data_IF_284216723015
#
_entry.id   IF_284216723015
#
_cell.length_a   1.000
_cell.length_b   1.000
_cell.length_c   1.000
_cell.angle_alpha   90.00
_cell.angle_beta   90.00
_cell.angle_gamma   90.00
#
_symmetry.space_group_name_H-M   'P 1'
#
loop_
_entity.id
_entity.type
_entity.pdbx_description
1 polymer ?
#
# COMPACT_ATOMS: atom_id res chain seq x y z
N UNK A 1 17.00 -34.65 25.68
CA UNK A 1 16.66 -34.39 25.38
C UNK A 1 16.24 -34.47 25.20
N UNK A 2 16.75 -34.13 24.74
CA UNK A 2 16.11 -33.72 24.11
C UNK A 2 15.73 -32.69 24.07
N UNK A 3 16.11 -33.42 23.68
CA UNK A 3 15.70 -32.76 23.10
C UNK A 3 14.91 -32.55 23.04
N UNK A 4 15.31 -32.90 22.78
CA UNK A 4 14.70 -31.81 22.21
C UNK A 4 14.13 -31.69 21.97
N UNK A 5 14.99 -31.87 21.57
CA UNK A 5 14.11 -31.42 21.40
C UNK A 5 13.73 -30.66 21.15
N UNK A 6 13.95 -30.34 20.85
CA UNK A 6 13.88 -30.02 20.93
C UNK A 6 12.92 -29.57 20.28
N UNK A 7 13.29 -29.40 20.17
CA UNK A 7 12.68 -29.09 19.63
C UNK A 7 12.26 -28.87 19.42
N UNK A 8 12.27 -28.47 18.80
CA UNK A 8 12.69 -27.75 18.24
C UNK A 8 11.90 -26.20 18.27
N UNK A 9 11.95 -26.38 19.19
CA UNK A 9 11.83 -25.66 19.61
C UNK A 9 12.03 -25.35 19.48
N UNK A 10 12.00 -25.03 19.66
CA UNK A 10 12.64 -24.64 18.86
C UNK A 10 14.09 -23.57 19.67
N UNK A 11 15.48 -23.68 19.72
CA UNK A 11 16.03 -23.06 20.26
C UNK A 11 16.18 -22.40 19.99
N UNK A 12 16.21 -22.18 18.56
CA UNK A 12 16.33 -20.21 17.99
C UNK A 12 15.27 -19.72 18.28
N UNK A 13 14.22 -20.20 18.48
CA UNK A 13 13.10 -19.40 19.06
C UNK A 13 13.42 -18.74 20.32
N UNK A 14 14.21 -19.65 21.32
CA UNK A 14 14.34 -19.33 22.62
C UNK A 14 15.35 -18.07 22.91
N UNK A 15 16.34 -18.11 21.92
CA UNK A 15 17.94 -17.26 22.00
C UNK A 15 16.73 -15.99 21.20
N UNK A 16 15.70 -15.89 20.85
CA UNK A 16 15.36 -14.66 20.00
C UNK A 16 14.73 -14.11 21.30
N UNK A 17 13.81 -14.93 21.65
CA UNK A 17 12.95 -14.63 23.03
C UNK A 17 13.24 -14.76 24.55
N UNK A 18 14.54 -15.59 24.73
CA UNK A 18 15.29 -16.07 25.59
C UNK A 18 15.03 -15.06 27.29
N UNK A 19 15.78 -14.87 27.41
CA UNK A 19 15.08 -14.39 29.07
C UNK A 19 14.51 -13.15 28.84
N UNK A 20 14.46 -12.78 27.85
CA UNK A 20 13.61 -11.44 27.35
C UNK A 20 12.27 -11.11 26.75
N UNK A 21 11.76 -12.17 27.54
CA UNK A 21 10.20 -11.19 27.03
C UNK A 21 9.91 -10.92 26.22
N UNK A 22 10.07 -10.45 25.20
CA UNK A 22 9.65 -9.07 24.33
C UNK A 22 8.07 -9.00 24.57
N UNK A 23 7.72 -7.74 24.45
CA UNK A 23 6.34 -7.67 24.56
C UNK A 23 6.36 -8.54 23.64
N UNK A 24 4.99 -9.19 23.34
CA UNK A 24 4.49 -9.55 22.31
C UNK A 24 4.36 -8.97 21.33
N UNK A 25 4.85 -8.90 20.37
CA UNK A 25 4.14 -8.38 19.11
C UNK A 25 3.15 -8.33 18.66
N UNK A 26 2.33 -7.52 19.36
CA UNK A 26 0.84 -7.93 18.73
C UNK A 26 0.89 -7.65 17.26
N UNK A 27 1.11 -8.18 16.31
CA UNK A 27 1.43 -8.38 15.06
C UNK A 27 -0.22 -8.78 14.94
N UNK A 28 -0.90 -8.09 14.72
CA UNK A 28 -2.25 -8.45 14.54
C UNK A 28 -2.37 -9.40 12.85
N UNK A 29 -3.07 -10.48 13.31
CA UNK A 29 -3.58 -11.18 11.52
C UNK A 29 -3.75 -9.57 10.56
N UNK A 30 -3.09 -9.87 9.40
CA UNK A 30 -3.69 -9.12 8.55
C UNK A 30 -5.32 -8.69 8.35
N UNK A 31 -5.60 -7.34 8.28
CA UNK A 31 -6.98 -6.85 8.25
C UNK A 31 -7.46 -7.32 6.96
N UNK A 32 -8.00 -7.70 6.79
CA UNK A 32 -8.77 -8.41 5.14
C UNK A 32 -9.48 -7.44 4.19
N UNK A 33 -9.50 -6.13 5.26
CA UNK A 33 -9.76 -4.69 4.66
C UNK A 33 -8.73 -3.87 3.78
N UNK A 34 -7.47 -4.37 4.23
CA UNK A 34 -6.60 -3.62 3.71
C UNK A 34 -5.94 -4.34 2.64
N UNK A 35 -6.05 -4.01 1.49
CA UNK A 35 -5.21 -3.81 0.54
C UNK A 35 -3.89 -3.34 0.10
N UNK A 36 -2.56 -3.82 -0.51
CA UNK A 36 -1.52 -3.63 -0.43
C UNK A 36 -1.30 -3.44 -1.97
N UNK A 37 -0.42 -2.71 -2.83
CA UNK A 37 0.11 -3.43 -3.74
C UNK A 37 1.88 -2.15 -4.01
N UNK A 38 1.99 -2.52 -4.96
CA UNK A 38 3.20 -1.50 -5.61
C UNK A 38 3.25 -1.70 -7.13
N UNK A 39 3.70 -0.32 -7.58
CA UNK A 39 3.32 -0.63 -9.24
C UNK A 39 4.73 0.38 -9.83
N UNK A 40 4.77 0.72 -10.92
CA UNK A 40 5.52 1.69 -11.77
C UNK A 40 4.20 2.43 -12.44
N UNK A 41 4.51 3.69 -12.47
CA UNK A 41 3.64 4.39 -12.84
C UNK A 41 4.13 4.92 -14.72
N UNK A 42 3.56 4.36 -15.21
CA UNK A 42 4.16 3.84 -16.77
C UNK A 42 3.33 5.56 -17.71
N UNK A 43 3.49 5.10 -18.85
CA UNK A 43 3.21 6.69 -20.08
C UNK A 43 1.58 7.14 -19.72
N UNK A 44 1.46 8.49 -19.34
CA UNK A 44 0.69 9.21 -19.47
C UNK A 44 0.17 9.26 -17.73
N UNK A 45 0.80 8.60 -16.77
CA UNK A 45 0.70 8.39 -15.46
C UNK A 45 -0.71 7.22 -15.21
N UNK A 46 -0.15 6.15 -16.37
CA UNK A 46 -1.09 5.03 -15.87
C UNK A 46 -0.83 4.01 -14.64
N UNK A 47 -1.42 3.73 -14.12
CA UNK A 47 -1.36 2.84 -12.97
C UNK A 47 -2.24 1.16 -13.11
N UNK A 48 -1.35 0.21 -12.86
CA UNK A 48 -2.36 -0.89 -13.37
C UNK A 48 -1.65 -1.99 -11.75
N UNK A 49 -3.24 -1.96 -11.15
CA UNK A 49 -2.45 -3.34 -10.66
C UNK A 49 -3.84 -4.22 -10.29
N UNK A 50 -3.72 -5.43 -11.19
CA UNK A 50 -5.39 -6.10 -11.10
C UNK A 50 -5.72 -6.67 -9.68
N UNK A 51 -4.58 -7.16 -8.97
CA UNK A 51 -5.27 -7.44 -7.91
C UNK A 51 -5.60 -6.61 -6.59
N UNK A 52 -5.41 -5.43 -6.51
CA UNK A 52 -5.68 -4.25 -5.89
C UNK A 52 -6.95 -4.11 -6.25
N UNK A 53 -6.96 -3.80 -7.97
CA UNK A 53 -8.48 -3.42 -8.29
C UNK A 53 -9.46 -4.15 -8.08
N UNK A 54 -9.34 -5.80 -8.53
CA UNK A 54 -9.96 -6.55 -8.17
C UNK A 54 -10.56 -6.50 -6.81
N UNK A 55 -9.75 -6.57 -5.88
CA UNK A 55 -9.90 -6.33 -4.60
C UNK A 55 -11.27 -5.19 -3.89
N UNK A 56 -10.55 -4.27 -4.46
CA UNK A 56 -11.41 -2.92 -4.36
C UNK A 56 -12.94 -2.96 -5.04
N UNK A 57 -13.19 -4.02 -5.86
CA UNK A 57 -14.36 -3.99 -7.06
C UNK A 57 -14.40 -3.60 -8.22
N UNK A 58 -13.58 -2.98 -8.57
CA UNK A 58 -13.09 -2.16 -9.39
C UNK A 58 -12.75 -2.56 -10.60
N UNK A 59 -14.29 -1.91 -11.65
CA UNK A 59 -13.61 -3.16 -13.02
C UNK A 59 -13.90 -2.22 -14.42
N UNK A 60 -13.28 -2.51 -15.58
CA UNK A 60 -13.04 -1.91 -16.63
C UNK A 60 -14.97 -1.31 -16.89
N UNK A 61 -14.59 -0.15 -17.17
CA UNK A 61 -15.73 1.15 -17.19
C UNK A 61 -15.67 1.58 -16.04
N UNK A 62 -15.65 1.37 -14.72
CA UNK A 62 -16.19 2.13 -13.76
C UNK A 62 -15.48 3.18 -13.87
N UNK A 63 -16.26 4.25 -12.91
CA UNK A 63 -15.67 5.87 -12.86
C UNK A 63 -15.23 5.92 -11.55
N UNK A 64 -14.14 6.64 -11.11
CA UNK A 64 -13.22 7.05 -9.88
C UNK A 64 -13.30 8.33 -9.59
N UNK A 65 -13.30 9.24 -9.01
CA UNK A 65 -12.92 10.19 -8.80
C UNK A 65 -11.72 10.54 -7.35
N UNK A 66 -10.66 11.25 -8.06
CA UNK A 66 -8.92 11.30 -7.67
C UNK A 66 -8.90 12.65 -6.99
N UNK A 67 -8.35 12.79 -5.79
CA UNK A 67 -8.04 14.01 -5.15
C UNK A 67 -7.11 14.28 -4.28
N UNK A 68 -6.37 15.29 -4.32
CA UNK A 68 -4.62 15.59 -3.58
C UNK A 68 -5.08 15.55 -1.88
N UNK A 69 -4.99 14.97 -1.12
CA UNK A 69 -4.92 15.26 0.29
C UNK A 69 -4.07 15.86 1.00
N UNK A 70 -3.75 16.61 1.84
CA UNK A 70 -2.95 17.13 2.47
C UNK A 70 -1.59 16.95 2.73
N UNK A 71 -1.65 15.09 2.59
CA UNK A 71 -0.27 15.20 2.85
C UNK A 71 0.92 14.28 1.25
N UNK A 72 0.04 15.21 0.87
CA UNK A 72 0.52 14.68 -0.78
C UNK A 72 0.46 13.48 -1.24
N UNK A 73 -1.07 12.79 -1.08
CA UNK A 73 -1.11 11.58 -1.39
C UNK A 73 -2.16 11.58 -1.87
N UNK A 74 -2.21 11.04 -2.95
CA UNK A 74 -3.45 10.64 -3.96
C UNK A 74 -4.41 9.79 -3.83
N UNK A 75 -5.95 10.24 -3.14
CA UNK A 75 -6.76 9.18 -3.10
C UNK A 75 -7.84 8.66 -4.14
N UNK A 76 -7.90 7.78 -4.55
CA UNK A 76 -8.79 7.53 -5.47
C UNK A 76 -10.11 6.57 -4.29
N UNK A 77 -11.26 7.56 -4.73
CA UNK A 77 -12.38 6.44 -4.34
C UNK A 77 -13.70 6.34 -5.61
N UNK A 78 -14.34 5.16 -5.00
CA UNK A 78 -15.08 4.41 -5.77
C UNK A 78 -16.42 5.53 -6.48
N UNK A 79 -16.27 6.37 -7.09
CA UNK A 79 -17.55 6.68 -7.23
C UNK A 79 -17.92 7.15 -8.59
N UNK A 80 -19.34 6.18 -8.94
CA UNK A 80 -19.69 6.10 -10.30
C UNK A 80 -19.52 7.19 -11.12
N UNK A 81 -19.70 8.31 -10.55
CA UNK A 81 -20.11 9.43 -11.38
C UNK A 81 -18.70 10.44 -11.64
N UNK A 82 -17.46 9.96 -11.39
CA UNK A 82 -16.19 10.69 -11.09
C UNK A 82 -15.56 10.64 -12.16
N UNK A 83 -14.68 11.83 -12.94
CA UNK A 83 -14.07 12.15 -13.73
C UNK A 83 -12.90 10.65 -14.69
N UNK A 84 -12.61 10.19 -13.67
CA UNK A 84 -11.94 8.96 -14.28
C UNK A 84 -12.44 8.01 -14.58
N UNK A 85 -11.92 7.67 -15.78
CA UNK A 85 -12.69 6.57 -16.47
C UNK A 85 -11.31 5.02 -16.22
N UNK A 86 -11.67 4.02 -15.43
CA UNK A 86 -11.20 2.89 -15.75
C UNK A 86 -11.15 2.04 -17.10
N UNK A 87 -10.27 2.64 -18.29
CA UNK A 87 -10.20 1.97 -19.39
C UNK A 87 -8.96 0.95 -19.28
N UNK A 88 -9.29 0.14 -20.04
CA UNK A 88 -8.23 -1.26 -20.16
C UNK A 88 -7.88 -1.38 -18.68
N UNK A 89 -8.75 -1.34 -18.13
CA UNK A 89 -8.40 -1.86 -16.18
C UNK A 89 -7.28 -1.34 -15.64
N UNK A 90 -6.60 0.22 -15.99
CA UNK A 90 -6.27 1.14 -15.46
C UNK A 90 -6.87 1.98 -15.03
N UNK A 91 -5.73 3.07 -13.96
CA UNK A 91 -6.26 4.11 -13.65
C UNK A 91 -4.81 5.20 -14.35
N UNK A 92 -5.64 6.23 -15.19
CA UNK A 92 -4.80 6.99 -15.64
C UNK A 92 -4.93 8.76 -14.40
N UNK A 93 -3.71 8.50 -13.85
CA UNK A 93 -3.41 10.07 -13.18
C UNK A 93 -3.29 10.76 -14.16
N UNK A 94 -4.07 12.07 -13.66
CA UNK A 94 -3.65 13.28 -14.60
C UNK A 94 -2.88 14.41 -14.56
N UNK A 95 -1.94 14.76 -15.32
CA UNK A 95 -1.24 15.27 -14.79
C UNK A 95 -1.03 16.47 -14.14
N UNK A 96 -2.33 17.10 -13.51
CA UNK A 96 -2.37 18.25 -13.03
C UNK A 96 -2.24 17.47 -11.48
N UNK A 97 -2.90 16.38 -11.45
CA UNK A 97 -2.45 15.92 -10.06
C UNK A 97 -1.05 15.39 -9.63
N UNK A 98 -0.76 14.74 -10.62
CA UNK A 98 0.71 13.83 -10.74
C UNK A 98 1.33 15.09 -10.07
N UNK A 99 1.48 16.59 -10.47
CA UNK A 99 2.36 17.33 -10.51
C UNK A 99 2.13 18.04 -8.94
N UNK A 100 0.68 18.18 -8.59
CA UNK A 100 0.32 18.15 -7.15
C UNK A 100 1.06 17.19 -5.92
N UNK A 101 1.45 15.97 -6.14
CA UNK A 101 2.01 15.56 -5.55
C UNK A 101 3.75 14.83 -5.66
N UNK A 102 3.73 15.46 -6.54
CA UNK A 102 5.46 15.35 -7.22
C UNK A 102 5.79 13.82 -8.09
N UNK A 103 4.78 13.32 -8.72
CA UNK A 103 4.73 11.76 -9.28
C UNK A 103 5.39 11.95 -10.57
N UNK A 104 6.25 11.02 -10.49
CA UNK A 104 7.02 11.01 -12.50
C UNK A 104 6.51 9.88 -12.79
N UNK A 105 6.28 9.86 -14.25
CA UNK A 105 6.77 8.33 -15.06
C UNK A 105 7.74 7.60 -14.58
N UNK A 106 7.78 6.52 -14.69
CA UNK A 106 8.54 5.60 -14.23
C UNK A 106 8.92 5.66 -12.57
N UNK A 107 8.13 6.49 -11.51
CA UNK A 107 8.21 6.50 -10.12
C UNK A 107 7.84 4.73 -10.05
N UNK A 108 7.52 4.38 -8.70
CA UNK A 108 7.18 3.75 -7.85
C UNK A 108 6.33 3.67 -7.49
N UNK A 109 5.42 3.44 -6.59
CA UNK A 109 3.98 4.15 -6.38
C UNK A 109 3.49 2.97 -4.99
N UNK A 110 3.42 3.24 -3.72
CA UNK A 110 2.45 1.81 -3.03
C UNK A 110 1.58 2.38 -3.07
N UNK A 111 0.42 1.42 -3.49
CA UNK A 111 -0.96 1.23 -3.48
C UNK A 111 -1.81 0.66 -1.94
N UNK A 112 -2.33 1.46 -1.46
CA UNK A 112 -3.25 1.03 0.10
C UNK A 112 -4.53 1.38 0.02
N UNK A 113 -5.09 0.15 0.03
CA UNK A 113 -6.61 0.51 0.08
C UNK A 113 -7.44 -0.18 0.61
N UNK A 114 -8.68 0.26 1.14
CA UNK A 114 -9.77 0.10 1.89
C UNK A 114 -10.92 -0.63 1.22
N UNK A 115 -11.00 -1.94 1.11
CA UNK A 115 -11.81 -2.81 0.33
C UNK A 115 -13.30 -2.29 0.61
N UNK A 116 -13.58 -2.35 1.66
CA UNK A 116 -14.82 -1.88 2.41
C UNK A 116 -15.41 -0.78 1.91
N UNK A 117 -14.69 0.15 1.89
CA UNK A 117 -14.95 1.76 1.35
C UNK A 117 -14.37 2.10 -0.23
N UNK A 118 -14.25 1.28 -0.95
CA UNK A 118 -13.82 1.62 -1.86
C UNK A 118 -12.97 2.57 -2.18
N UNK A 119 -11.59 2.99 -1.44
CA UNK A 119 -10.91 3.93 -1.74
C UNK A 119 -9.87 3.10 -1.54
N UNK A 120 -8.39 4.08 -2.57
CA UNK A 120 -6.93 3.59 -2.46
C UNK A 120 -6.36 4.57 -2.29
N UNK A 121 -5.56 4.63 -1.64
CA UNK A 121 -4.20 5.69 -1.38
C UNK A 121 -3.35 5.21 -2.51
N UNK A 122 -2.54 6.30 -3.05
CA UNK A 122 -1.56 6.25 -4.11
C UNK A 122 -0.88 7.37 -4.07
N UNK A 123 0.60 6.27 -3.26
CA UNK A 123 1.32 7.21 -2.49
C UNK A 123 2.54 7.21 -3.46
N UNK A 124 3.38 8.24 -3.59
CA UNK A 124 4.35 8.72 -4.21
C UNK A 124 5.86 9.12 -3.72
N UNK A 125 6.37 8.51 -4.28
CA UNK A 125 8.14 8.58 -3.40
C UNK A 125 8.19 9.92 -2.85
N UNK A 126 7.79 11.04 -2.94
CA UNK A 126 8.07 12.07 -2.29
C UNK A 126 7.08 12.40 -0.96
N UNK A 127 5.87 11.59 -0.78
CA UNK A 127 5.16 11.20 0.47
C UNK A 127 5.46 10.30 1.26
N UNK A 128 6.37 9.27 1.48
CA UNK A 128 6.32 8.25 2.07
C UNK A 128 7.56 8.59 3.24
N UNK A 129 8.97 9.72 2.67
CA UNK A 129 9.67 10.06 3.84
C UNK A 129 8.85 10.52 5.04
N UNK A 130 7.64 11.42 5.05
CA UNK A 130 6.87 11.59 5.63
C UNK A 130 5.36 10.65 6.57
N UNK A 131 5.39 9.57 5.37
CA UNK A 131 4.13 8.96 5.76
C UNK A 131 4.68 7.93 6.60
N UNK A 132 6.18 7.68 6.57
CA UNK A 132 6.71 6.27 6.98
C UNK A 132 7.49 6.86 7.74
N UNK A 133 7.93 7.95 8.22
CA UNK A 133 9.07 8.25 9.14
C UNK A 133 9.15 7.17 10.41
N UNK A 134 8.48 6.61 11.05
CA UNK A 134 9.11 5.41 12.07
C UNK A 134 9.23 4.78 11.48
N UNK A 135 8.99 4.26 10.84
CA UNK A 135 9.34 2.48 10.31
C UNK A 135 10.64 3.51 9.08
N UNK A 136 10.92 4.13 8.46
CA UNK A 136 12.06 4.52 8.26
C UNK A 136 13.30 4.70 8.88
N UNK A 137 13.02 5.21 9.84
CA UNK A 137 14.03 5.29 10.99
C UNK A 137 14.63 4.09 11.62
N UNK A 138 14.29 3.32 11.25
CA UNK A 138 14.54 1.71 11.66
C UNK A 138 15.83 1.48 10.96
N UNK A 139 16.07 2.00 9.45
CA UNK A 139 16.76 2.11 8.63
C UNK A 139 17.95 2.71 8.93
N UNK A 140 18.02 3.93 9.57
CA UNK A 140 19.39 4.79 10.42
C UNK A 140 19.93 4.12 11.43
N UNK A 141 19.65 3.28 11.98
CA UNK A 141 20.27 2.34 12.84
C UNK A 141 22.11 1.57 12.26
#
# INVERSE_FOLDING_TARGET
MIAPVIPPQTPLQQLIHGPHPLPPLSVSPPDADLVVGMVTVGEAGRVLDRKVFAALGWQLGDRLSLRCDDHGVLVASGDHEGPILMRDGFIRIPYRQRRCVQLFIGDRVLLLGRRTRERLAIVAPAAMETLFAPGLALLER
#
